data_IF_257620005624
#
_entry.id   IF_257620005624
#
_cell.length_a   1.000
_cell.length_b   1.000
_cell.length_c   1.000
_cell.angle_alpha   90.00
_cell.angle_beta   90.00
_cell.angle_gamma   90.00
#
_symmetry.space_group_name_H-M   'P 1'
#
loop_
_entity.id
_entity.type
_entity.pdbx_description
1 polymer ?
#
# COMPACT_ATOMS: atom_id res chain seq x y z
N UNK A 1 10.91 -20.96 -8.87
CA UNK A 1 10.28 -20.57 -7.41
C UNK A 1 11.37 -21.02 -6.64
N UNK A 2 11.97 -20.02 -6.08
CA UNK A 2 13.54 -20.40 -5.15
C UNK A 2 13.24 -21.60 -3.84
N UNK A 3 14.11 -22.20 -3.28
CA UNK A 3 13.97 -22.76 -1.74
C UNK A 3 13.49 -21.96 -1.12
N UNK A 4 13.82 -20.61 -0.48
CA UNK A 4 13.56 -19.91 0.04
C UNK A 4 12.04 -19.19 0.40
N UNK A 5 11.35 -19.12 -0.91
CA UNK A 5 10.00 -19.16 -1.50
C UNK A 5 9.29 -19.81 -1.26
N UNK A 6 10.05 -21.20 -0.86
CA UNK A 6 8.92 -22.38 -0.47
C UNK A 6 9.06 -22.81 0.73
N UNK A 7 9.82 -22.60 1.34
CA UNK A 7 9.69 -22.17 2.70
C UNK A 7 8.67 -21.52 3.20
N UNK A 8 8.99 -19.87 2.47
CA UNK A 8 7.47 -18.84 2.95
C UNK A 8 6.62 -19.36 2.44
N UNK A 9 6.02 -20.25 1.48
CA UNK A 9 4.86 -20.44 1.05
C UNK A 9 4.14 -21.74 2.00
N UNK A 10 5.01 -22.82 2.22
CA UNK A 10 4.85 -23.91 3.57
C UNK A 10 4.83 -23.11 4.80
N UNK A 11 5.45 -21.88 5.55
CA UNK A 11 5.23 -21.26 6.66
C UNK A 11 3.68 -20.19 6.67
N UNK A 12 3.58 -19.54 5.78
CA UNK A 12 3.22 -18.50 5.72
C UNK A 12 2.20 -18.18 4.86
N UNK A 13 2.34 -19.15 3.70
CA UNK A 13 0.79 -19.08 2.92
C UNK A 13 1.21 -18.48 2.07
N UNK A 14 2.36 -17.52 1.69
CA UNK A 14 2.63 -16.06 0.56
C UNK A 14 4.09 -16.56 0.59
N UNK A 15 5.27 -16.57 -0.80
CA UNK A 15 6.54 -16.77 -0.97
C UNK A 15 6.98 -15.48 -0.59
N UNK A 16 6.63 -14.69 -0.93
CA UNK A 16 7.21 -13.14 -0.87
C UNK A 16 6.83 -12.49 1.04
N UNK A 17 7.49 -12.89 1.52
CA UNK A 17 7.73 -12.18 2.48
C UNK A 17 9.01 -11.83 3.59
N UNK A 18 9.04 -11.16 4.17
CA UNK A 18 10.17 -10.52 4.66
C UNK A 18 11.38 -9.78 3.93
N UNK A 19 12.37 -10.03 3.30
CA UNK A 19 13.08 -9.50 2.30
C UNK A 19 12.71 -9.54 1.12
N UNK A 20 11.93 -10.49 0.45
CA UNK A 20 11.04 -10.66 -0.09
C UNK A 20 10.02 -9.88 -0.73
N UNK A 21 9.26 -9.18 0.64
CA UNK A 21 8.51 -8.34 0.52
C UNK A 21 8.48 -7.43 -0.64
N UNK A 22 7.75 -6.40 -1.16
CA UNK A 22 8.09 -5.20 -1.78
C UNK A 22 6.74 -4.98 -1.74
N UNK A 23 6.80 -3.32 -1.13
CA UNK A 23 5.61 -2.61 -1.22
C UNK A 23 5.03 -1.85 -2.54
N UNK A 24 3.65 -2.51 -2.76
CA UNK A 24 2.67 -1.91 -4.03
C UNK A 24 1.33 -1.44 -3.82
N UNK A 25 1.35 -0.47 -4.75
CA UNK A 25 -0.09 -0.01 -4.77
C UNK A 25 -0.54 -0.29 -6.28
N UNK A 26 -1.50 -1.13 -6.01
CA UNK A 26 -2.80 -1.08 -7.60
C UNK A 26 -3.41 -0.10 -7.85
N UNK A 27 -2.29 1.05 -8.90
CA UNK A 27 -3.55 2.44 -9.14
C UNK A 27 -4.41 2.21 -10.22
N UNK A 28 -4.28 1.14 -11.02
CA UNK A 28 -5.16 0.88 -12.35
C UNK A 28 -5.93 -0.63 -12.09
N UNK A 29 -6.72 -1.13 -12.82
CA UNK A 29 -7.22 -2.40 -13.55
C UNK A 29 -6.12 -2.24 -14.84
N UNK A 30 -6.81 -3.77 -15.58
CA UNK A 30 -5.71 -3.67 -16.61
C UNK A 30 -5.56 -2.55 -17.86
N UNK A 31 -4.60 -2.34 -18.49
CA UNK A 31 -4.30 -1.10 -19.35
C UNK A 31 -4.18 -2.21 -20.63
N UNK A 32 -4.82 -1.75 -21.75
CA UNK A 32 -4.18 -1.83 -23.06
C UNK A 32 -3.08 -1.77 -23.49
N UNK A 33 -2.06 -2.30 -24.03
CA UNK A 33 -0.42 -2.49 -24.58
C UNK A 33 -0.29 -1.01 -24.98
N UNK A 34 -0.89 -0.66 -25.75
CA UNK A 34 -0.85 0.76 -26.67
C UNK A 34 -1.11 2.13 -25.87
N UNK A 35 -1.53 1.83 -24.83
CA UNK A 35 -1.70 2.66 -23.89
C UNK A 35 -0.25 2.32 -22.47
N UNK A 36 0.08 1.71 -22.17
CA UNK A 36 0.84 1.65 -21.04
C UNK A 36 1.60 2.53 -20.69
N UNK A 37 2.17 3.25 -21.74
CA UNK A 37 3.59 3.86 -21.69
C UNK A 37 3.31 5.40 -21.10
N UNK A 38 1.92 5.81 -21.76
CA UNK A 38 1.43 7.27 -21.79
C UNK A 38 0.42 7.21 -20.26
N UNK A 39 0.02 6.20 -19.62
CA UNK A 39 -0.77 5.61 -18.50
C UNK A 39 0.34 6.08 -17.71
N UNK A 40 1.72 5.35 -17.60
CA UNK A 40 2.75 5.26 -16.69
C UNK A 40 3.44 6.83 -16.58
N UNK A 41 3.24 7.53 -18.12
CA UNK A 41 3.99 8.91 -17.51
C UNK A 41 3.37 9.58 -17.30
N UNK A 42 1.98 10.15 -17.24
CA UNK A 42 0.60 10.69 -16.59
C UNK A 42 0.90 10.06 -15.03
N UNK A 43 0.76 8.53 -14.63
CA UNK A 43 1.23 8.20 -13.26
C UNK A 43 2.29 8.93 -12.61
N UNK A 44 3.70 9.14 -13.27
CA UNK A 44 4.84 9.15 -12.45
C UNK A 44 4.88 11.11 -12.50
N UNK A 45 4.41 11.58 -13.27
CA UNK A 45 4.12 12.98 -13.17
C UNK A 45 3.50 13.28 -12.30
N UNK A 46 1.81 12.34 -12.10
CA UNK A 46 1.01 12.67 -10.86
C UNK A 46 1.82 12.39 -9.39
N UNK A 47 2.36 11.79 -9.57
CA UNK A 47 3.14 10.89 -8.13
C UNK A 47 4.23 11.30 -7.70
N UNK A 48 4.95 12.43 -8.56
CA UNK A 48 5.98 13.00 -7.98
C UNK A 48 6.21 13.80 -7.10
N UNK A 49 5.50 14.33 -7.30
CA UNK A 49 5.55 15.10 -5.52
C UNK A 49 5.51 13.89 -4.24
N UNK A 50 4.50 13.34 -4.73
CA UNK A 50 3.98 12.50 -3.83
C UNK A 50 5.81 11.68 -2.79
N UNK A 51 6.39 11.01 -4.09
CA UNK A 51 7.63 10.64 -4.21
C UNK A 51 8.79 11.18 -3.65
N UNK A 52 8.65 12.78 -3.67
CA UNK A 52 9.78 14.05 -3.47
C UNK A 52 9.22 14.41 -1.68
N UNK A 53 8.21 14.42 -1.67
CA UNK A 53 8.11 14.52 -0.22
C UNK A 53 8.85 13.62 1.10
N UNK A 54 9.33 13.09 0.41
CA UNK A 54 10.28 12.09 1.68
C UNK A 54 9.58 10.77 2.44
N UNK A 55 9.92 10.25 3.48
CA UNK A 55 8.93 9.34 3.74
C UNK A 55 7.64 9.25 4.01
N UNK A 56 7.00 8.19 3.82
CA UNK A 56 5.64 8.25 4.27
C UNK A 56 4.95 7.86 5.57
N UNK A 57 4.83 8.07 6.59
CA UNK A 57 4.16 8.00 7.94
C UNK A 57 3.27 6.66 7.47
N UNK A 58 3.00 5.76 7.93
CA UNK A 58 2.23 4.52 7.88
C UNK A 58 2.17 4.27 9.79
N UNK A 59 0.54 4.91 10.09
CA UNK A 59 -0.03 4.95 11.41
C UNK A 59 -1.31 4.13 11.53
N UNK A 60 -1.46 3.41 10.56
CA UNK A 60 -2.78 2.36 10.88
C UNK A 60 -2.31 1.48 9.88
N UNK A 61 -3.05 -0.11 10.05
CA UNK A 61 -3.12 -1.55 9.78
C UNK A 61 -4.71 -1.58 10.39
N UNK A 62 -4.96 -2.10 8.63
CA UNK A 62 -6.85 -2.05 8.67
C UNK A 62 -6.84 -3.82 8.01
N UNK A 63 -7.37 -4.55 8.62
CA UNK A 63 -7.59 -6.04 8.51
C UNK A 63 -8.87 -5.71 7.52
N UNK A 64 -9.18 -6.05 6.50
CA UNK A 64 -10.31 -6.10 5.62
C UNK A 64 -10.66 -7.32 5.41
N UNK A 65 -12.54 -7.48 4.74
CA UNK A 65 -12.52 -8.93 4.48
C UNK A 65 -13.45 -8.49 3.26
N UNK A 66 -13.26 -9.30 2.18
CA UNK A 66 -13.70 -9.06 0.93
C UNK A 66 -14.70 -10.30 0.40
N UNK A 67 -16.44 -10.48 0.71
CA UNK A 67 -17.15 -11.32 0.86
C UNK A 67 -17.18 -12.54 -0.76
N UNK A 68 -16.61 -11.69 -1.42
CA UNK A 68 -16.52 -11.95 -3.25
C UNK A 68 -15.77 -10.84 -4.05
N UNK A 69 -15.83 -11.58 -5.48
CA UNK A 69 -14.87 -10.75 -6.72
C UNK A 69 -15.08 -9.22 -6.59
N UNK A 70 -16.44 -9.64 -7.00
CA UNK A 70 -17.10 -7.95 -7.15
C UNK A 70 -17.68 -7.33 -6.14
N UNK A 71 -17.91 -7.54 -4.77
CA UNK A 71 -17.83 -7.44 -3.57
C UNK A 71 -17.28 -6.16 -3.34
N UNK A 72 -17.29 -4.80 -2.36
CA UNK A 72 -16.54 -4.17 -1.81
C UNK A 72 -15.72 -4.36 -0.73
N UNK A 73 -14.70 -4.23 -0.63
CA UNK A 73 -13.76 -4.88 1.02
C UNK A 73 -14.77 -4.36 2.15
N UNK A 74 -14.70 -4.96 3.11
CA UNK A 74 -15.11 -4.80 4.62
C UNK A 74 -14.32 -3.99 5.52
N UNK A 75 -14.62 -3.64 6.52
CA UNK A 75 -13.44 -3.20 6.78
C UNK A 75 -13.80 -4.33 8.51
N UNK A 76 -12.54 -4.95 8.90
CA UNK A 76 -12.99 -5.69 10.38
C UNK A 76 -12.15 -5.22 11.39
N UNK A 77 -11.12 -5.08 11.54
CA UNK A 77 -10.37 -4.09 12.71
C UNK A 77 -9.35 -2.80 11.73
N UNK A 78 -9.27 -2.52 12.60
CA UNK A 78 -8.52 -1.05 12.62
C UNK A 78 -7.38 -1.25 13.93
N UNK A 79 -6.63 -0.72 13.82
CA UNK A 79 -5.02 -1.03 14.38
C UNK A 79 -4.51 0.63 14.05
N UNK A 80 -3.97 1.62 15.13
CA UNK A 80 -3.63 2.71 15.13
C UNK A 80 -1.61 2.25 15.47
N UNK A 81 -0.88 2.51 14.70
CA UNK A 81 0.21 1.80 14.65
C UNK A 81 0.87 3.07 16.04
N UNK A 82 0.71 3.24 16.79
CA UNK A 82 1.50 4.40 18.11
C UNK A 82 3.17 3.91 18.79
N UNK A 83 3.59 3.48 17.50
CA UNK A 83 5.37 3.58 17.19
C UNK A 83 6.01 4.41 16.05
N UNK A 84 6.29 5.87 17.11
CA UNK A 84 6.43 6.80 15.81
C UNK A 84 8.29 6.64 15.96
N UNK A 85 8.80 6.21 14.77
CA UNK A 85 10.17 6.48 14.44
C UNK A 85 10.58 7.89 13.82
N UNK A 86 10.95 8.81 14.65
CA UNK A 86 10.89 10.01 14.44
C UNK A 86 12.52 10.31 13.31
N UNK A 87 12.14 10.01 12.34
CA UNK A 87 13.25 11.11 11.37
C UNK A 87 12.94 12.15 11.70
N UNK A 88 14.06 12.82 12.42
CA UNK A 88 14.14 14.44 12.73
C UNK A 88 13.81 15.53 11.38
N UNK A 89 12.96 15.51 11.07
CA UNK A 89 12.27 16.94 10.29
C UNK A 89 11.45 16.90 9.69
N UNK A 90 10.14 16.76 9.87
CA UNK A 90 8.97 18.03 9.43
C UNK A 90 8.00 17.83 10.32
N UNK A 91 7.03 19.27 10.30
CA UNK A 91 6.03 19.55 10.69
C UNK A 91 4.78 18.93 10.49
N UNK A 92 4.17 19.24 11.56
CA UNK A 92 2.17 18.11 11.80
C UNK A 92 1.72 19.09 10.56
N UNK A 93 0.88 17.30 10.04
CA UNK A 93 -0.01 17.41 8.95
C UNK A 93 -1.50 17.50 9.49
N UNK A 94 -2.28 18.58 9.62
CA UNK A 94 -3.57 18.86 10.66
C UNK A 94 -4.57 17.80 9.70
N UNK A 95 -4.73 16.56 11.01
CA UNK A 95 -5.84 15.53 10.83
C UNK A 95 -7.41 16.75 10.58
N UNK A 96 -7.93 16.23 8.89
CA UNK A 96 -8.94 16.17 8.58
C UNK A 96 -9.60 15.18 9.18
N UNK A 97 -11.22 15.97 9.72
CA UNK A 97 -11.96 14.59 10.79
C UNK A 97 -13.02 14.74 9.64
N UNK A 98 -13.14 12.96 9.55
CA UNK A 98 -14.51 12.69 8.88
C UNK A 98 -16.04 13.14 9.50
N UNK A 99 -16.21 13.98 8.76
CA UNK A 99 -17.80 14.17 9.47
C UNK A 99 -18.81 13.12 8.62
N UNK A 100 -19.58 12.60 9.38
CA UNK A 100 -20.13 11.50 9.25
C UNK A 100 -21.65 12.76 9.63
N UNK A 101 -22.23 12.04 8.49
CA UNK A 101 -23.64 12.76 8.60
C UNK A 101 -24.73 11.64 9.33
#
# INVERSE_FOLDING_TARGET
MSPREREHLDRWGYPYVFDDFRFHMTLTGPIAAERRDAVVAKLAALLAPVTEAGALTIDRIVLSRQEGADAPFRVVHDAVLSGGHTDAARGTIPHVGAHTS
#
